data_IF_594951347098
#
_entry.id   IF_594951347098
#
_cell.length_a   1.000
_cell.length_b   1.000
_cell.length_c   1.000
_cell.angle_alpha   90.00
_cell.angle_beta   90.00
_cell.angle_gamma   90.00
#
_symmetry.space_group_name_H-M   'P 1'
#
loop_
_entity.id
_entity.type
_entity.pdbx_description
1 polymer ?
#
# COMPACT_ATOMS: atom_id res chain seq x y z
N UNK A 1 5.63 11.18 -24.27
CA UNK A 1 4.29 11.21 -23.51
C UNK A 1 3.96 12.35 -22.51
N UNK A 2 4.65 12.09 -21.37
CA UNK A 2 4.32 13.49 -20.45
C UNK A 2 4.83 14.80 -20.79
N UNK A 3 5.73 14.96 -21.56
CA UNK A 3 6.61 16.41 -22.12
C UNK A 3 5.55 16.97 -22.98
N UNK A 4 4.94 16.32 -24.21
CA UNK A 4 3.82 16.79 -25.14
C UNK A 4 2.91 17.54 -24.33
N UNK A 5 2.31 16.81 -23.21
CA UNK A 5 0.90 16.62 -21.86
C UNK A 5 1.82 18.12 -21.48
N UNK A 6 2.82 18.71 -20.34
CA UNK A 6 3.12 19.39 -20.12
C UNK A 6 3.52 21.14 -20.76
N UNK A 7 3.80 20.44 -21.99
CA UNK A 7 3.41 22.18 -22.73
C UNK A 7 2.54 23.01 -23.12
N UNK A 8 1.35 22.06 -23.03
CA UNK A 8 0.00 22.63 -23.52
C UNK A 8 -0.21 23.22 -22.72
N UNK A 9 -0.22 23.42 -20.95
CA UNK A 9 -0.53 24.42 -20.58
C UNK A 9 0.11 25.65 -20.00
N UNK A 10 -0.35 26.85 -19.89
CA UNK A 10 0.29 28.23 -19.31
C UNK A 10 0.61 28.69 -18.22
N UNK A 11 0.55 28.07 -17.32
CA UNK A 11 0.39 28.22 -15.98
C UNK A 11 1.54 26.96 -14.79
N UNK A 12 0.27 25.56 -14.51
CA UNK A 12 0.61 24.94 -13.75
C UNK A 12 -0.26 23.53 -14.64
N UNK A 13 0.76 22.45 -14.12
CA UNK A 13 -0.18 20.97 -14.61
C UNK A 13 0.46 20.22 -13.49
N UNK A 14 -0.63 19.85 -12.67
CA UNK A 14 -0.77 18.64 -11.83
C UNK A 14 -0.17 17.33 -12.94
N UNK A 15 0.10 16.41 -12.34
CA UNK A 15 0.12 14.88 -13.12
C UNK A 15 0.31 14.09 -11.74
N UNK A 16 -0.70 13.17 -12.09
CA UNK A 16 -0.94 12.24 -10.80
C UNK A 16 -0.34 10.94 -11.45
N UNK A 17 0.42 9.98 -10.60
CA UNK A 17 1.14 8.77 -10.56
C UNK A 17 1.19 7.72 -10.08
N UNK A 18 0.96 6.66 -10.34
CA UNK A 18 0.87 5.80 -9.04
C UNK A 18 2.07 4.71 -9.20
N UNK A 19 3.14 4.72 -8.42
CA UNK A 19 3.88 3.67 -8.29
C UNK A 19 4.98 4.32 -9.42
N UNK A 20 5.12 5.25 -9.61
CA UNK A 20 6.06 5.77 -10.83
C UNK A 20 7.41 5.57 -10.26
N UNK A 21 8.89 5.07 -10.74
CA UNK A 21 9.98 5.29 -10.53
C UNK A 21 10.14 6.66 -10.74
N UNK A 22 10.90 6.98 -9.29
CA UNK A 22 11.42 8.63 -9.78
C UNK A 22 12.22 8.69 -10.68
N UNK A 23 13.11 7.74 -11.02
CA UNK A 23 14.11 7.90 -12.70
C UNK A 23 13.72 8.23 -13.38
N UNK A 24 12.15 8.11 -13.50
CA UNK A 24 11.67 8.04 -14.98
C UNK A 24 11.13 9.83 -15.03
N UNK A 25 11.59 10.75 -13.88
CA UNK A 25 11.17 11.85 -13.80
C UNK A 25 12.89 12.69 -14.30
N UNK A 26 13.97 11.68 -13.87
CA UNK A 26 14.86 12.88 -14.58
C UNK A 26 15.17 13.26 -15.93
N UNK A 27 14.63 12.79 -17.03
CA UNK A 27 14.84 12.72 -18.03
C UNK A 27 13.68 14.04 -18.05
N UNK A 28 12.77 14.28 -16.83
CA UNK A 28 12.13 15.38 -17.07
C UNK A 28 12.45 16.63 -16.58
N UNK A 29 13.42 16.54 -15.76
CA UNK A 29 14.17 17.39 -14.34
C UNK A 29 15.11 18.17 -15.39
N UNK A 30 16.08 17.11 -16.02
CA UNK A 30 17.26 17.39 -17.04
C UNK A 30 17.24 18.52 -18.27
N UNK A 31 16.02 18.10 -18.41
CA UNK A 31 15.50 19.01 -19.72
C UNK A 31 14.82 20.68 -19.34
N UNK A 32 15.54 21.75 -19.45
CA UNK A 32 16.17 22.92 -19.11
C UNK A 32 14.19 23.56 -19.41
N UNK A 33 13.47 23.02 -19.88
CA UNK A 33 12.22 23.52 -20.35
C UNK A 33 10.95 23.42 -19.57
N UNK A 34 11.12 23.02 -18.13
CA UNK A 34 10.23 22.80 -17.24
C UNK A 34 10.60 22.91 -15.89
N UNK A 35 9.70 23.62 -15.51
CA UNK A 35 9.72 23.58 -13.52
C UNK A 35 9.12 22.18 -12.84
N UNK A 36 9.62 21.29 -12.92
CA UNK A 36 9.38 20.04 -12.31
C UNK A 36 9.62 20.19 -10.82
N UNK A 37 8.59 19.90 -10.13
CA UNK A 37 8.39 20.11 -8.48
C UNK A 37 7.71 18.35 -7.97
N UNK A 38 8.17 17.77 -7.34
CA UNK A 38 7.57 16.34 -7.04
C UNK A 38 6.93 16.48 -5.52
N UNK A 39 5.84 15.92 -5.43
CA UNK A 39 5.47 15.83 -4.21
C UNK A 39 5.08 14.34 -4.02
N UNK A 40 6.11 13.51 -3.19
CA UNK A 40 5.97 12.39 -2.96
C UNK A 40 4.93 11.76 -1.81
N UNK A 41 3.90 10.99 -2.20
CA UNK A 41 3.24 10.72 -1.39
C UNK A 41 3.04 9.24 -0.81
N UNK A 42 3.40 8.83 0.57
CA UNK A 42 4.19 8.07 1.05
C UNK A 42 2.58 7.42 1.78
N UNK A 43 2.25 6.05 2.57
CA UNK A 43 1.32 5.42 3.10
C UNK A 43 1.37 4.73 4.15
N UNK A 44 1.34 4.22 5.27
CA UNK A 44 1.49 2.69 5.57
C UNK A 44 1.00 1.86 5.24
N UNK A 45 2.09 0.58 4.57
CA UNK A 45 1.84 -0.40 4.07
C UNK A 45 0.37 -1.28 4.43
N UNK A 46 0.11 -1.57 5.11
CA UNK A 46 -1.27 -1.93 6.11
C UNK A 46 -2.41 -1.57 5.88
N UNK A 47 -2.19 0.04 5.65
CA UNK A 47 -3.64 0.52 4.58
C UNK A 47 -3.40 0.49 3.07
N UNK A 48 -2.44 0.47 2.87
CA UNK A 48 -2.06 0.17 1.24
C UNK A 48 -2.61 -1.36 0.80
N UNK A 49 -2.20 -2.11 1.91
CA UNK A 49 -3.09 -3.73 1.68
C UNK A 49 -4.59 -3.35 1.77
N UNK A 50 -5.21 -3.00 2.82
CA UNK A 50 -6.29 -3.18 3.03
C UNK A 50 -7.12 -2.36 1.94
N UNK A 51 -6.78 -1.56 1.34
CA UNK A 51 -7.15 -0.64 0.56
C UNK A 51 -7.03 -0.91 -1.02
N UNK A 52 -6.28 -2.40 -1.06
CA UNK A 52 -6.42 -3.54 -2.46
C UNK A 52 -7.37 -4.08 -2.22
N UNK A 53 -7.79 -4.58 -0.83
CA UNK A 53 -8.70 -5.97 -0.69
C UNK A 53 -9.71 -6.12 -1.57
N UNK A 54 -10.84 -4.82 -2.00
CA UNK A 54 -11.51 -5.08 -2.85
C UNK A 54 -11.43 -5.04 -4.45
N UNK A 55 -10.30 -4.50 -4.72
CA UNK A 55 -9.75 -5.34 -6.62
C UNK A 55 -9.14 -6.83 -6.22
N UNK A 56 -8.76 -7.24 -5.11
CA UNK A 56 -8.82 -8.51 -4.76
C UNK A 56 -9.56 -9.28 -4.50
N UNK A 57 -10.91 -9.36 -3.83
CA UNK A 57 -12.17 -10.13 -3.68
C UNK A 57 -13.55 -9.91 -5.54
N UNK A 58 -13.14 -8.95 -5.91
CA UNK A 58 -13.50 -9.07 -6.80
C UNK A 58 -13.01 -9.93 -8.02
N UNK A 59 -11.86 -9.99 -8.38
CA UNK A 59 -11.62 -10.86 -9.18
C UNK A 59 -11.20 -12.07 -8.59
N UNK A 60 -11.53 -12.50 -7.45
CA UNK A 60 -11.68 -13.97 -7.28
C UNK A 60 -13.09 -14.45 -7.34
N UNK A 61 -14.34 -13.98 -7.78
CA UNK A 61 -15.48 -14.76 -8.17
C UNK A 61 -15.02 -14.81 -9.45
N UNK A 62 -14.74 -14.09 -10.15
CA UNK A 62 -14.16 -13.89 -11.77
C UNK A 62 -13.43 -15.07 -12.13
N UNK A 63 -12.40 -15.07 -11.19
CA UNK A 63 -11.45 -16.50 -11.23
C UNK A 63 -11.84 -17.62 -10.91
N UNK A 64 -12.51 -17.39 -9.81
CA UNK A 64 -13.37 -19.19 -9.39
C UNK A 64 -14.05 -19.38 -10.25
N UNK A 65 -14.93 -18.56 -10.86
CA UNK A 65 -16.04 -18.80 -12.13
C UNK A 65 -14.94 -19.55 -13.48
N UNK A 66 -14.07 -18.99 -13.79
CA UNK A 66 -12.85 -19.61 -14.70
C UNK A 66 -12.30 -21.09 -14.24
N UNK A 67 -11.97 -21.52 -12.96
CA UNK A 67 -11.52 -22.18 -12.35
C UNK A 67 -12.69 -23.48 -12.39
N UNK A 68 -13.88 -23.08 -11.94
CA UNK A 68 -14.89 -24.06 -11.89
C UNK A 68 -15.31 -24.46 -13.21
N UNK A 69 -15.17 -23.11 -14.34
CA UNK A 69 -15.30 -24.02 -15.82
C UNK A 69 -14.03 -24.83 -16.10
N UNK A 70 -13.38 -25.33 -15.52
CA UNK A 70 -12.31 -26.45 -15.57
C UNK A 70 -12.27 -27.52 -15.20
N UNK A 71 -13.70 -27.52 -14.40
CA UNK A 71 -13.69 -29.03 -14.25
C UNK A 71 -13.18 -28.84 -12.41
N UNK A 72 -12.23 -28.53 -11.86
CA UNK A 72 -12.07 -28.00 -10.70
C UNK A 72 -13.27 -28.00 -9.38
N UNK A 73 -13.69 -29.21 -8.84
CA UNK A 73 -14.60 -29.30 -7.71
C UNK A 73 -13.82 -29.35 -6.02
N UNK A 74 -13.93 -28.87 -5.53
CA UNK A 74 -13.70 -28.19 -3.98
C UNK A 74 -13.40 -29.61 -3.20
N UNK A 75 -12.41 -29.87 -2.81
CA UNK A 75 -12.64 -31.06 -0.85
C UNK A 75 -12.03 -29.92 -0.01
N UNK A 76 -12.79 -29.78 0.69
CA UNK A 76 -12.13 -29.41 2.33
C UNK A 76 -11.93 -30.41 2.83
N UNK A 77 -10.32 -29.99 3.65
CA UNK A 77 -9.98 -30.63 4.80
C UNK A 77 -9.91 -29.56 5.91
N UNK A 78 -10.37 -29.73 7.00
CA UNK A 78 -10.87 -29.27 8.24
C UNK A 78 -9.35 -29.98 8.76
N UNK A 79 -8.84 -28.94 9.10
CA UNK A 79 -7.37 -29.12 10.41
C UNK A 79 -8.11 -29.40 11.56
N UNK A 80 -8.82 -30.92 12.19
CA UNK A 80 -8.67 -30.76 13.54
C UNK A 80 -7.34 -31.73 13.91
N UNK A 81 -6.57 -30.87 14.62
CA UNK A 81 -5.91 -30.73 15.55
C UNK A 81 -5.76 -30.92 16.99
N UNK A 82 -6.47 -30.99 17.76
CA UNK A 82 -6.73 -31.42 18.70
C UNK A 82 -6.17 -32.77 19.53
N UNK A 83 -5.36 -32.90 20.15
CA UNK A 83 -4.80 -33.97 20.93
C UNK A 83 -5.72 -35.37 20.78
N UNK A 84 -5.24 -37.07 20.62
CA UNK A 84 -4.61 -37.79 21.63
C UNK A 84 -3.82 -38.61 20.94
N UNK A 85 -3.77 -39.80 21.58
CA UNK A 85 -2.33 -40.42 21.24
C UNK A 85 -2.75 -42.46 21.24
N UNK A 86 -1.46 -43.34 20.91
CA UNK A 86 -1.53 -44.86 20.68
C UNK A 86 -1.27 -45.57 19.91
N UNK A 87 -0.95 -47.04 19.54
CA UNK A 87 -0.10 -46.63 18.22
C UNK A 87 -0.45 -48.74 18.16
N UNK A 88 0.05 -49.03 16.66
CA UNK A 88 -0.15 -50.22 16.03
C UNK A 88 -0.38 -50.23 14.46
N UNK A 89 0.13 -51.15 13.41
CA UNK A 89 1.20 -51.46 13.10
C UNK A 89 1.83 -51.92 11.80
N UNK A 90 2.22 -52.73 11.32
CA UNK A 90 2.72 -53.63 10.41
C UNK A 90 2.87 -52.74 8.69
N UNK A 91 3.98 -53.90 8.51
CA UNK A 91 4.70 -53.43 7.65
C UNK A 91 4.37 -54.27 6.03
N UNK A 92 4.70 -53.91 5.26
CA UNK A 92 4.85 -54.82 3.82
C UNK A 92 4.21 -54.11 2.38
N UNK A 93 4.67 -54.52 0.90
CA UNK A 93 6.27 -54.04 0.39
C UNK A 93 5.78 -53.51 -0.83
N UNK A 94 7.07 -52.54 -1.30
CA UNK A 94 6.82 -51.85 -2.47
C UNK A 94 6.24 -52.61 -3.81
N UNK A 95 5.86 -52.03 -4.97
CA UNK A 95 5.29 -52.68 -5.87
C UNK A 95 5.48 -51.42 -6.88
N UNK A 96 6.24 -51.66 -7.97
CA UNK A 96 6.76 -50.29 -8.78
C UNK A 96 5.75 -49.61 -9.61
N UNK A 97 5.40 -48.36 -9.50
CA UNK A 97 4.62 -47.90 -10.08
C UNK A 97 5.18 -46.52 -11.04
N UNK A 98 4.98 -46.33 -12.21
CA UNK A 98 5.50 -44.76 -12.75
C UNK A 98 5.63 -44.16 -12.70
N UNK A 99 6.80 -42.95 -11.90
CA UNK A 99 6.64 -41.46 -11.43
C UNK A 99 6.09 -40.85 -12.63
N UNK A 100 4.78 -40.45 -12.44
CA UNK A 100 4.39 -39.73 -12.73
C UNK A 100 4.89 -38.34 -11.86
N UNK A 101 5.99 -37.31 -12.19
CA UNK A 101 6.54 -36.10 -11.53
C UNK A 101 5.46 -35.11 -11.33
N UNK A 102 4.01 -35.55 -10.91
CA UNK A 102 3.54 -34.11 -10.14
C UNK A 102 4.13 -33.38 -9.57
N UNK A 103 4.44 -31.78 -10.27
CA UNK A 103 4.49 -30.71 -9.89
C UNK A 103 3.45 -30.34 -8.89
N UNK A 104 4.17 -30.11 -7.47
CA UNK A 104 3.03 -29.26 -5.89
C UNK A 104 3.17 -27.86 -6.90
N UNK A 105 1.82 -27.83 -7.65
CA UNK A 105 0.53 -26.31 -8.15
C UNK A 105 0.23 -26.26 -6.62
N UNK A 106 0.89 -25.48 -5.85
CA UNK A 106 0.13 -25.09 -4.88
C UNK A 106 -0.94 -24.23 -4.73
N UNK A 107 -2.66 -24.83 -4.06
CA UNK A 107 -3.54 -23.56 -3.99
C UNK A 107 -3.14 -22.42 -3.00
N UNK A 108 -3.36 -20.89 -3.54
CA UNK A 108 -3.26 -20.25 -3.13
C UNK A 108 -4.04 -20.01 -1.75
N UNK A 109 -3.27 -19.56 -0.60
CA UNK A 109 -3.94 -19.20 0.47
C UNK A 109 -4.71 -17.75 0.59
N UNK A 110 -5.20 -17.56 1.70
CA UNK A 110 -6.05 -16.24 1.46
C UNK A 110 -5.38 -15.10 1.37
N UNK A 111 -3.69 -15.29 1.93
CA UNK A 111 -2.78 -13.79 2.06
C UNK A 111 -2.19 -13.94 0.11
N UNK A 112 -2.37 -14.93 -0.74
CA UNK A 112 -2.07 -14.91 -1.58
C UNK A 112 -2.98 -13.94 -2.26
N UNK A 113 -4.19 -14.55 -2.37
CA UNK A 113 -5.67 -13.96 -2.90
C UNK A 113 -5.29 -12.59 -2.49
N UNK A 114 -5.04 -11.93 -1.32
CA UNK A 114 -4.97 -10.68 -1.02
C UNK A 114 -3.92 -10.20 -1.80
N UNK A 115 -2.86 -10.44 -2.57
CA UNK A 115 -1.56 -10.62 -2.86
C UNK A 115 -0.54 -9.72 -1.56
N UNK A 116 -0.45 -10.19 -0.63
CA UNK A 116 0.48 -9.72 0.78
C UNK A 116 1.55 -11.08 0.18
N UNK A 117 1.47 -11.86 -0.01
CA UNK A 117 2.50 -12.64 -0.50
C UNK A 117 3.45 -12.88 -2.27
N UNK A 118 4.31 -13.15 -2.44
CA UNK A 118 4.55 -13.87 -3.59
C UNK A 118 4.15 -15.40 -4.11
N UNK A 119 3.15 -15.62 -4.87
CA UNK A 119 2.58 -16.64 -5.08
C UNK A 119 2.68 -16.25 -6.73
N UNK A 120 3.00 -17.32 -7.54
CA UNK A 120 3.34 -17.77 -9.20
C UNK A 120 1.95 -17.29 -9.58
N UNK A 121 2.16 -16.38 -11.09
CA UNK A 121 0.81 -16.20 -11.98
C UNK A 121 -0.20 -15.55 -12.25
N UNK A 122 -0.78 -15.32 -10.76
CA UNK A 122 -1.97 -14.89 -10.33
C UNK A 122 -2.44 -13.58 -10.28
N UNK A 123 -1.72 -12.60 -10.03
CA UNK A 123 -1.58 -11.01 -9.97
C UNK A 123 0.16 -10.55 -10.82
N UNK A 124 -0.39 -9.19 -11.44
CA UNK A 124 0.59 -8.63 -12.00
C UNK A 124 1.25 -8.16 -10.61
N UNK A 125 2.91 -8.68 -10.98
CA UNK A 125 3.91 -8.44 -9.96
C UNK A 125 3.90 -7.28 -9.01
N UNK A 126 4.00 -5.96 -9.66
CA UNK A 126 3.73 -4.73 -8.76
C UNK A 126 2.35 -4.64 -7.88
N UNK A 127 1.74 -5.36 -7.75
CA UNK A 127 0.61 -5.07 -6.82
C UNK A 127 0.97 -6.08 -5.33
N UNK A 128 2.16 -7.10 -5.23
CA UNK A 128 2.52 -7.63 -4.34
C UNK A 128 3.00 -6.90 -3.24
N UNK A 129 2.44 -6.82 -2.01
CA UNK A 129 3.52 -6.37 -0.49
C UNK A 129 5.04 -6.30 -1.02
N UNK A 130 5.25 -7.59 -1.14
CA UNK A 130 6.86 -7.66 -1.24
C UNK A 130 7.36 -6.61 -2.80
N UNK A 131 6.29 -6.58 -3.53
CA UNK A 131 6.70 -5.97 -5.03
C UNK A 131 6.76 -4.15 -4.48
N UNK A 132 5.40 -3.99 -3.82
CA UNK A 132 5.28 -2.55 -2.85
C UNK A 132 6.18 -1.81 -2.18
N UNK A 133 6.69 -3.07 -1.56
CA UNK A 133 7.67 -2.29 -0.24
C UNK A 133 8.88 -2.49 -0.82
N UNK A 134 9.19 -3.19 -1.67
CA UNK A 134 10.62 -3.08 -2.60
C UNK A 134 10.50 -1.88 -3.19
N UNK A 135 9.57 -1.15 -3.99
CA UNK A 135 9.61 -0.23 -5.04
C UNK A 135 9.72 0.92 -3.36
N UNK A 136 8.98 1.13 -2.68
CA UNK A 136 8.56 1.99 -1.80
C UNK A 136 10.35 2.23 -0.79
N UNK A 137 11.19 0.98 -0.70
CA UNK A 137 12.11 0.93 -0.14
C UNK A 137 13.31 1.71 -1.24
N UNK A 138 13.35 1.31 -2.58
CA UNK A 138 14.09 1.92 -3.23
C UNK A 138 13.62 3.43 -3.74
N UNK A 139 12.44 4.03 -3.63
CA UNK A 139 12.01 4.83 -4.11
C UNK A 139 12.85 6.34 -2.48
N UNK A 140 12.52 5.93 -1.25
CA UNK A 140 12.70 6.41 -0.30
C UNK A 140 15.04 6.18 -0.57
N UNK A 141 15.24 5.18 -0.42
CA UNK A 141 16.63 4.98 -0.39
C UNK A 141 17.14 5.97 -1.74
N UNK A 142 16.12 6.13 -2.75
CA UNK A 142 16.77 7.46 -3.96
C UNK A 142 16.81 8.60 -3.62
N UNK A 143 15.59 9.32 -2.84
CA UNK A 143 15.43 10.27 -2.05
C UNK A 143 16.66 10.73 -1.06
N UNK A 144 17.08 9.60 -0.27
CA UNK A 144 18.16 10.05 1.01
C UNK A 144 19.26 10.18 0.64
N UNK A 145 19.46 9.35 -0.81
CA UNK A 145 20.72 9.81 -1.18
C UNK A 145 20.91 11.03 -1.91
N UNK A 146 20.15 12.05 -1.81
CA UNK A 146 19.50 13.68 -2.12
C UNK A 146 20.39 13.76 -3.41
N UNK A 147 20.01 13.49 -4.65
CA UNK A 147 21.00 13.40 -5.74
C UNK A 147 20.50 14.56 -5.87
N UNK A 148 21.56 15.35 -7.04
CA UNK A 148 21.76 17.23 -7.48
C UNK A 148 20.33 17.37 -8.05
N UNK A 149 19.94 16.67 -8.67
CA UNK A 149 18.62 17.01 -9.96
C UNK A 149 17.58 17.10 -9.11
N UNK A 150 18.07 16.22 -7.67
CA UNK A 150 16.35 16.19 -6.94
C UNK A 150 16.20 17.47 -6.18
N UNK A 151 17.19 17.75 -6.13
CA UNK A 151 17.44 19.19 -4.66
C UNK A 151 16.54 20.49 -5.68
N UNK A 152 15.50 21.34 -4.43
CA UNK A 152 14.90 22.08 -4.88
C UNK A 152 13.45 21.52 -5.41
N UNK A 153 13.47 20.68 -5.60
CA UNK A 153 12.54 20.00 -6.16
C UNK A 153 11.56 18.34 -6.00
N UNK A 154 11.73 18.05 -4.60
CA UNK A 154 11.16 16.95 -3.56
C UNK A 154 10.72 17.70 -2.66
N UNK A 155 9.64 16.99 -2.27
CA UNK A 155 8.76 17.66 -1.11
C UNK A 155 8.12 15.76 -0.90
N UNK A 156 8.25 15.17 0.54
CA UNK A 156 8.27 14.00 0.87
C UNK A 156 6.63 14.40 1.46
N UNK A 157 5.50 13.61 1.73
CA UNK A 157 4.21 13.79 2.48
C UNK A 157 3.63 12.22 2.99
N UNK A 158 3.84 12.30 4.07
CA UNK A 158 3.02 10.94 4.50
C UNK A 158 1.74 11.15 5.14
N UNK A 159 1.10 9.96 4.58
CA UNK A 159 -0.76 10.04 4.49
C UNK A 159 -1.33 10.36 5.54
N UNK A 160 -0.65 9.82 6.60
CA UNK A 160 -1.22 9.91 7.75
C UNK A 160 -1.07 11.16 8.35
N UNK A 161 -0.31 11.90 8.44
CA UNK A 161 0.27 13.56 8.66
C UNK A 161 -0.51 14.04 7.85
N UNK A 162 -0.85 14.41 6.95
CA UNK A 162 -1.90 14.85 5.92
C UNK A 162 -3.31 14.76 7.09
N UNK A 163 -3.40 13.73 6.61
CA UNK A 163 -4.72 13.04 7.29
C UNK A 163 -5.32 13.66 8.26
N UNK A 164 -4.08 13.48 9.89
CA UNK A 164 -4.72 14.34 10.61
C UNK A 164 -4.35 15.91 11.26
N UNK A 165 -3.68 16.34 10.03
CA UNK A 165 -3.48 17.74 10.18
C UNK A 165 -4.19 18.50 8.62
N UNK A 166 -5.22 18.29 7.71
CA UNK A 166 -5.29 18.06 6.78
C UNK A 166 -4.84 19.72 6.26
N UNK A 167 -5.18 20.92 6.58
CA UNK A 167 -4.82 22.34 6.71
C UNK A 167 -3.63 22.70 6.89
N UNK A 168 -2.99 22.61 7.51
CA UNK A 168 -1.16 22.74 8.46
C UNK A 168 -0.83 22.49 7.17
N UNK A 169 -0.63 20.72 6.40
CA UNK A 169 0.01 20.00 5.59
C UNK A 169 -0.67 20.81 4.16
N UNK A 170 -1.74 21.69 4.01
CA UNK A 170 -2.06 21.83 2.69
C UNK A 170 -1.54 23.32 2.79
N UNK A 171 -1.11 23.77 3.47
CA UNK A 171 -0.59 25.53 4.02
C UNK A 171 1.05 24.97 3.24
N UNK A 172 1.36 24.36 4.03
CA UNK A 172 2.91 23.53 3.54
C UNK A 172 3.32 23.33 2.58
N UNK A 173 2.46 23.03 1.30
CA UNK A 173 2.28 22.33 0.46
C UNK A 173 1.73 23.58 -0.91
N UNK A 174 1.28 24.18 -0.68
CA UNK A 174 1.34 25.70 -1.38
C UNK A 174 2.43 26.63 -1.25
N UNK A 175 3.18 26.75 -0.02
CA UNK A 175 4.37 27.36 0.23
C UNK A 175 5.23 26.43 -0.37
N UNK A 176 5.73 25.06 -0.55
CA UNK A 176 6.43 24.52 -1.74
C UNK A 176 6.26 24.77 -2.86
N UNK A 177 5.19 25.03 -3.45
CA UNK A 177 4.69 25.10 -4.84
C UNK A 177 4.99 26.95 -5.11
N UNK A 178 5.78 27.77 -4.03
CA UNK A 178 5.38 29.14 -4.24
C UNK A 178 4.18 29.63 -4.50
N UNK A 179 3.02 29.05 -3.87
CA UNK A 179 1.75 29.64 -4.32
C UNK A 179 0.93 30.16 -3.20
N UNK A 180 0.03 30.93 -3.39
CA UNK A 180 -0.98 31.42 -2.29
C UNK A 180 -2.06 30.08 -2.47
N UNK A 181 -2.36 29.93 -1.14
CA UNK A 181 -3.51 29.32 -0.76
C UNK A 181 -4.78 30.18 -0.96
N UNK A 182 -5.62 30.18 -1.70
CA UNK A 182 -6.99 30.81 -1.55
C UNK A 182 -7.30 30.21 -0.98
N UNK A 183 -8.36 31.25 0.05
CA UNK A 183 -9.76 31.23 1.05
C UNK A 183 -10.48 29.74 0.67
N UNK A 184 -11.22 29.99 -0.85
CA UNK A 184 -11.77 28.97 -0.90
C UNK A 184 -11.23 27.87 -1.35
N UNK A 185 -10.34 27.53 -1.33
CA UNK A 185 -9.20 25.96 -0.94
C UNK A 185 -9.44 25.93 0.33
N UNK A 186 -8.58 26.57 1.09
CA UNK A 186 -8.60 26.64 2.68
C UNK A 186 -10.36 25.98 3.49
N UNK A 187 -11.56 26.77 3.27
CA UNK A 187 -12.27 26.07 3.26
C UNK A 187 -13.15 24.58 2.78
N UNK A 188 -12.52 24.64 1.54
CA UNK A 188 -12.84 23.29 1.24
C UNK A 188 -12.29 21.67 1.48
N UNK A 189 -10.78 22.17 1.94
CA UNK A 189 -10.30 21.13 2.60
C UNK A 189 -11.01 21.45 4.05
N UNK A 190 -10.85 21.96 4.79
CA UNK A 190 -12.00 21.89 6.23
C UNK A 190 -13.02 21.05 6.30
N UNK A 191 -14.10 21.49 4.81
CA UNK A 191 -15.11 21.13 5.36
C UNK A 191 -15.47 19.69 4.53
N UNK A 192 -14.00 19.11 3.38
CA UNK A 192 -14.16 17.62 3.41
C UNK A 192 -13.27 16.74 4.33
N UNK A 193 -12.26 17.19 5.19
CA UNK A 193 -11.66 16.51 5.91
C UNK A 193 -12.16 16.43 7.43
N UNK A 194 -12.92 17.49 7.83
CA UNK A 194 -13.22 17.51 9.15
C UNK A 194 -14.91 17.32 9.63
N UNK A 195 -14.92 16.29 8.70
CA UNK A 195 -16.85 15.79 8.41
C UNK A 195 -17.38 14.93 9.80
N UNK A 196 -18.27 15.14 10.24
CA UNK A 196 -18.91 14.50 11.30
C UNK A 196 -20.11 13.95 10.73
N UNK A 197 -20.03 12.29 10.53
CA UNK A 197 -21.04 11.47 9.87
C UNK A 197 -22.31 11.79 9.94
N UNK A 198 -22.59 13.14 9.07
CA UNK A 198 -24.28 13.21 8.96
C UNK A 198 -24.93 12.53 7.76
N UNK A 199 -25.13 11.40 6.93
CA UNK A 199 -25.76 10.59 6.47
C UNK A 199 -25.24 10.36 4.99
N UNK A 200 -25.62 8.70 4.80
CA UNK A 200 -26.06 8.45 3.29
C UNK A 200 -24.78 7.72 2.68
N UNK A 201 -24.91 6.22 2.60
CA UNK A 201 -24.35 5.43 1.90
C UNK A 201 -23.83 6.43 0.72
N UNK A 202 -22.56 6.56 0.36
CA UNK A 202 -21.83 7.08 -1.06
C UNK A 202 -20.58 6.42 -0.78
N UNK A 203 -20.12 5.40 -1.78
CA UNK A 203 -19.08 4.68 -2.18
C UNK A 203 -17.84 5.62 -2.12
N UNK A 204 -18.32 6.74 -3.15
CA UNK A 204 -17.75 8.08 -2.98
C UNK A 204 -17.70 9.29 -1.94
N UNK A 205 -18.45 9.38 -1.41
CA UNK A 205 -18.36 10.48 -0.84
C UNK A 205 -17.03 11.26 -0.31
N UNK A 206 -17.38 12.87 -0.44
CA UNK A 206 -16.53 13.37 0.11
C UNK A 206 -16.27 13.98 1.35
N UNK A 207 -16.99 13.70 2.24
CA UNK A 207 -17.65 13.96 3.62
C UNK A 207 -16.72 13.05 4.46
N UNK A 208 -15.56 13.13 4.33
CA UNK A 208 -14.71 11.89 5.71
C UNK A 208 -13.91 12.34 6.41
N UNK A 209 -14.52 11.77 7.94
CA UNK A 209 -13.31 11.89 8.95
C UNK A 209 -11.83 11.45 8.08
N UNK A 210 -10.83 12.81 7.98
CA UNK A 210 -9.43 11.78 7.21
C UNK A 210 -9.06 11.36 7.88
N UNK A 211 -8.96 11.32 9.32
CA UNK A 211 -8.14 10.58 10.10
C UNK A 211 -8.78 9.39 10.66
N UNK A 212 -9.97 8.97 10.56
CA UNK A 212 -10.67 7.69 10.50
C UNK A 212 -10.59 6.76 9.75
N UNK A 213 -10.73 7.88 8.23
CA UNK A 213 -10.39 6.90 6.99
C UNK A 213 -9.05 6.53 6.77
N UNK A 214 -7.99 7.15 7.90
CA UNK A 214 -6.64 6.58 7.55
C UNK A 214 -6.72 5.86 8.47
N UNK A 215 -7.35 5.31 9.38
CA UNK A 215 -7.09 4.20 10.54
C UNK A 215 -7.97 3.16 10.02
N UNK A 216 -8.83 3.47 9.50
CA UNK A 216 -10.00 2.24 9.11
C UNK A 216 -9.15 0.93 8.97
N UNK A 217 -8.05 0.71 8.75
CA UNK A 217 -7.20 -0.89 8.64
C UNK A 217 -7.05 -1.62 9.39
N UNK A 218 -6.89 -0.61 11.05
CA UNK A 218 -7.13 -0.93 12.09
C UNK A 218 -8.09 -2.49 12.51
N UNK A 219 -9.72 -1.82 12.06
CA UNK A 219 -10.82 -2.79 12.38
C UNK A 219 -11.17 -3.64 11.12
N UNK A 220 -10.89 -3.27 10.14
CA UNK A 220 -10.54 -4.00 8.68
C UNK A 220 -9.71 -5.43 8.62
N UNK A 221 -8.69 -4.97 9.04
CA UNK A 221 -7.45 -6.22 9.16
C UNK A 221 -7.67 -7.34 10.33
N UNK A 222 -7.40 -8.79 9.98
CA UNK A 222 -7.00 -9.72 10.71
C UNK A 222 -5.54 -9.44 11.01
N UNK A 223 -5.46 -9.74 12.47
CA UNK A 223 -4.66 -9.67 13.04
C UNK A 223 -2.75 -10.12 11.65
N UNK A 224 -3.59 -11.15 11.76
CA UNK A 224 -2.63 -12.31 10.62
C UNK A 224 -2.55 -11.69 9.19
N UNK A 225 -3.20 -10.73 8.69
CA UNK A 225 -2.74 -10.05 7.50
C UNK A 225 -1.89 -8.59 7.76
N UNK A 226 -2.25 -7.81 9.40
CA UNK A 226 -1.56 -7.03 9.32
C UNK A 226 0.14 -7.65 9.78
N UNK A 227 0.04 -8.61 10.61
CA UNK A 227 1.54 -9.15 11.01
C UNK A 227 1.86 -9.61 9.20
N UNK A 228 1.16 -10.43 8.36
CA UNK A 228 1.65 -10.68 7.23
C UNK A 228 2.30 -9.43 6.17
N UNK A 229 1.75 -8.14 6.24
CA UNK A 229 2.37 -6.70 5.52
C UNK A 229 3.56 -6.22 6.76
N UNK A 230 3.62 -6.73 8.14
CA UNK A 230 5.33 -6.31 8.70
C UNK A 230 6.06 -7.21 8.77
N UNK A 231 5.90 -8.44 8.23
CA UNK A 231 6.59 -9.50 7.82
C UNK A 231 7.06 -9.02 6.30
N UNK A 232 6.59 -8.45 5.26
CA UNK A 232 6.90 -8.14 3.66
C UNK A 232 7.89 -6.84 4.50
N UNK A 233 7.03 -5.92 5.11
CA UNK A 233 7.37 -4.53 4.73
C UNK A 233 8.17 -3.95 5.81
N UNK A 234 8.34 -4.89 6.83
CA UNK A 234 8.86 -4.34 8.24
C UNK A 234 10.19 -3.18 8.25
N UNK A 235 11.16 -3.87 7.48
CA UNK A 235 12.09 -2.91 7.35
C UNK A 235 12.09 -1.06 6.97
N UNK A 236 11.34 -1.23 6.00
CA UNK A 236 10.91 -0.03 5.07
C UNK A 236 9.90 0.92 6.17
N UNK A 237 8.98 0.21 6.77
CA UNK A 237 7.88 0.40 7.73
C UNK A 237 8.89 0.90 9.29
N UNK A 238 9.79 1.02 9.73
CA UNK A 238 10.81 1.14 10.57
C UNK A 238 11.39 2.13 10.20
N UNK A 239 12.13 2.30 9.02
CA UNK A 239 12.42 3.71 8.49
C UNK A 239 11.25 4.81 8.21
N UNK A 240 10.43 4.35 8.24
CA UNK A 240 9.37 5.53 8.13
C UNK A 240 8.71 5.90 8.93
N UNK A 241 8.95 5.50 10.23
CA UNK A 241 8.14 5.79 11.87
C UNK A 241 7.27 4.68 11.86
N UNK A 242 6.74 3.68 11.16
CA UNK A 242 5.49 3.13 11.21
C UNK A 242 5.63 1.81 12.62
N UNK A 243 5.35 2.03 13.96
CA UNK A 243 5.10 0.94 14.66
C UNK A 243 4.34 -0.71 14.14
N UNK A 244 5.61 -1.38 14.19
CA UNK A 244 4.88 -3.03 14.54
C UNK A 244 3.85 -2.95 14.96
N UNK A 245 3.02 -3.90 14.99
CA UNK A 245 1.98 -4.81 15.77
C UNK A 245 2.42 -5.95 16.81
N UNK A 246 3.49 -6.51 15.99
CA UNK A 246 4.49 -7.09 16.52
C UNK A 246 5.13 -7.19 18.18
N UNK A 247 5.14 -5.62 18.26
CA UNK A 247 5.29 -4.97 19.73
C UNK A 247 4.61 -4.81 20.59
N UNK A 248 3.50 -5.99 20.97
CA UNK A 248 2.59 -5.99 21.54
C UNK A 248 1.18 -4.92 21.62
N UNK A 249 1.13 -4.27 20.42
CA UNK A 249 0.51 -2.86 20.54
C UNK A 249 -0.85 -3.62 19.95
N UNK A 250 -2.34 -3.67 20.40
CA UNK A 250 -3.46 -3.91 19.49
C UNK A 250 -3.83 -2.91 18.67
N UNK A 251 -4.22 -3.90 17.37
CA UNK A 251 -4.96 -3.26 16.35
C UNK A 251 -5.70 -2.10 16.47
N UNK A 252 -7.30 -2.92 17.30
CA UNK A 252 -8.17 -2.34 17.63
C UNK A 252 -8.23 -1.05 18.87
N UNK A 253 -6.69 -0.88 19.69
CA UNK A 253 -6.60 0.50 19.92
C UNK A 253 -6.49 1.66 19.49
N UNK A 254 -7.27 2.19 19.24
CA UNK A 254 -7.18 3.36 17.86
C UNK A 254 -6.73 4.88 19.06
N UNK A 255 -6.54 4.77 20.21
CA UNK A 255 -5.76 5.99 21.33
C UNK A 255 -4.15 5.46 21.03
N UNK A 256 -3.69 4.88 20.53
CA UNK A 256 -2.35 4.12 20.65
C UNK A 256 -1.74 4.56 19.23
N UNK A 257 -1.07 5.79 19.12
CA UNK A 257 -0.37 6.00 17.73
C UNK A 257 0.84 5.14 17.17
N UNK A 258 0.42 4.75 15.93
CA UNK A 258 1.40 3.63 15.56
C UNK A 258 2.53 4.72 14.60
N UNK A 259 2.17 5.38 14.66
CA UNK A 259 3.15 6.31 14.01
C UNK A 259 4.11 7.26 14.61
N UNK A 260 5.57 7.20 14.56
CA UNK A 260 6.59 8.28 15.47
C UNK A 260 6.57 9.31 14.51
N UNK A 261 7.14 11.00 14.58
CA UNK A 261 7.67 11.48 13.61
C UNK A 261 8.61 10.56 12.92
N UNK A 262 8.27 11.22 11.48
CA UNK A 262 9.51 10.75 10.44
C UNK A 262 11.20 11.19 10.65
N UNK A 263 12.14 9.83 10.94
CA UNK A 263 13.27 10.27 11.21
C UNK A 263 13.87 11.46 10.39
N UNK A 264 15.13 11.97 11.11
CA UNK A 264 15.65 13.09 10.36
C UNK A 264 16.47 13.04 9.05
N UNK A 265 17.01 11.52 8.43
CA UNK A 265 17.34 10.95 7.92
C UNK A 265 16.51 10.75 6.78
N UNK A 266 15.34 10.82 6.98
CA UNK A 266 14.39 10.99 6.00
C UNK A 266 14.11 12.84 5.36
N UNK A 267 14.43 13.07 4.34
CA UNK A 267 14.21 14.12 3.58
C UNK A 267 12.56 14.72 3.43
N UNK A 268 12.12 15.68 3.85
CA UNK A 268 11.44 16.16 4.14
C UNK A 268 11.09 17.21 2.68
N UNK A 269 12.29 17.82 2.24
CA UNK A 269 12.24 18.80 1.69
C UNK A 269 13.28 18.86 1.47
N UNK A 270 13.96 18.64 -0.03
CA UNK A 270 15.52 18.73 -0.88
C UNK A 270 15.52 20.29 -1.53
#
# INVERSE_FOLDING_TARGET
>A
MLRHQCRKFKKYRGIKTIRADLNLLLKLIEEDTVNVKILHLIRDPRGVANSRRQVYSVDSNSMQRRLAARGYRHRVLHDDRVANPFPGEGRRPMSLHHHHYQSPIARGTRLDILGLMETSDVFPLLNTMPAYCKWLDSTITLAQKQPDWLKGRYKLIRYEDYAATPLSVTEDVYRYFDMYLPDKVRRWVANNTEGDVKGGDRLYGSHKNSSEAAFKWRTLMTAEEALQVEKECGDIMKRLGYRTTSSRVRLDDLEQSLFLPLPDDIPREL
#
